data_IF_930701819425
#
_entry.id   IF_930701819425
#
_cell.length_a   1.000
_cell.length_b   1.000
_cell.length_c   1.000
_cell.angle_alpha   90.00
_cell.angle_beta   90.00
_cell.angle_gamma   90.00
#
_symmetry.space_group_name_H-M   'P 1'
#
loop_
_entity.id
_entity.type
_entity.pdbx_description
1 polymer ?
#
# COMPACT_ATOMS: atom_id res chain seq x y z
N UNK A 1 28.13 7.02 -70.71
CA UNK A 1 29.32 7.98 -69.70
C UNK A 1 29.17 9.15 -68.87
N UNK A 2 30.07 9.27 -67.82
CA UNK A 2 30.06 10.18 -66.68
C UNK A 2 29.25 9.36 -65.57
N UNK A 3 30.17 8.39 -64.87
CA UNK A 3 31.01 8.80 -63.44
C UNK A 3 30.43 9.70 -62.22
N UNK A 4 30.13 8.80 -61.46
CA UNK A 4 30.74 9.40 -59.71
C UNK A 4 29.81 10.60 -59.26
N UNK A 5 29.45 10.28 -57.87
CA UNK A 5 29.54 10.34 -56.62
C UNK A 5 28.58 9.98 -55.84
N UNK A 6 28.43 9.10 -54.53
CA UNK A 6 27.98 9.37 -53.48
C UNK A 6 28.33 10.40 -52.29
N UNK A 7 27.02 10.74 -51.76
CA UNK A 7 27.13 11.08 -50.72
C UNK A 7 26.39 11.27 -49.23
N UNK A 8 26.78 10.15 -48.47
CA UNK A 8 25.37 9.79 -47.12
C UNK A 8 26.51 11.15 -46.15
N UNK A 9 25.37 11.86 -45.94
CA UNK A 9 25.37 12.52 -44.81
C UNK A 9 24.30 12.21 -43.67
N UNK A 10 24.85 11.59 -42.53
CA UNK A 10 24.00 11.29 -41.62
C UNK A 10 24.48 12.53 -40.58
N UNK A 11 23.89 13.98 -40.74
CA UNK A 11 23.66 14.60 -39.56
C UNK A 11 22.59 13.85 -38.15
N UNK A 12 22.91 14.04 -37.31
CA UNK A 12 24.38 14.50 -36.21
C UNK A 12 23.90 14.61 -34.77
N UNK A 13 24.91 13.47 -34.53
CA UNK A 13 24.69 13.43 -33.24
C UNK A 13 25.76 14.60 -32.27
N UNK A 14 25.54 14.94 -31.37
CA UNK A 14 25.82 15.87 -30.58
C UNK A 14 27.01 15.16 -29.64
N UNK A 15 28.22 14.93 -30.46
CA UNK A 15 29.66 15.11 -29.62
C UNK A 15 29.80 15.06 -28.61
N UNK A 16 30.14 14.22 -28.07
CA UNK A 16 30.75 13.57 -26.23
C UNK A 16 31.15 15.18 -25.68
N UNK A 17 30.81 15.37 -24.61
CA UNK A 17 30.67 16.31 -23.83
C UNK A 17 32.36 16.01 -22.87
N UNK A 18 32.95 16.80 -22.72
CA UNK A 18 34.25 16.83 -22.10
C UNK A 18 34.17 16.31 -20.68
N UNK A 19 34.73 14.79 -20.65
CA UNK A 19 35.59 14.48 -20.27
C UNK A 19 36.50 15.39 -18.86
N UNK A 20 36.30 15.92 -17.77
CA UNK A 20 36.80 17.05 -16.26
C UNK A 20 36.07 17.15 -15.54
N UNK A 21 35.49 16.53 -14.90
CA UNK A 21 34.80 17.40 -13.74
C UNK A 21 35.22 16.46 -12.45
N UNK A 22 35.63 17.23 -11.53
CA UNK A 22 36.42 16.10 -10.69
C UNK A 22 35.20 15.47 -9.50
N UNK A 23 35.21 13.83 -9.53
CA UNK A 23 34.59 12.77 -8.98
C UNK A 23 34.77 14.06 -7.31
N UNK A 24 34.29 14.84 -6.57
CA UNK A 24 34.12 15.12 -5.29
C UNK A 24 33.20 13.78 -4.73
N UNK A 25 33.67 13.19 -4.04
CA UNK A 25 33.09 11.72 -3.49
C UNK A 25 32.02 12.38 -2.72
N UNK A 26 30.60 12.53 -3.55
CA UNK A 26 29.41 12.86 -2.46
C UNK A 26 28.71 11.88 -1.39
N UNK A 27 29.53 11.79 0.01
CA UNK A 27 29.13 11.30 0.91
C UNK A 27 27.55 10.80 1.07
N UNK A 28 27.18 9.40 0.44
CA UNK A 28 26.37 8.53 0.49
C UNK A 28 24.42 9.74 0.58
N UNK A 29 24.58 10.80 -0.60
CA UNK A 29 23.93 11.58 -0.79
C UNK A 29 22.91 11.22 -2.13
N UNK A 30 21.68 11.05 -2.37
CA UNK A 30 21.65 10.91 -3.30
C UNK A 30 21.10 12.38 -3.72
N UNK A 31 21.40 12.75 -5.12
CA UNK A 31 21.07 13.93 -5.77
C UNK A 31 19.78 14.42 -6.10
N UNK A 32 19.01 15.61 -5.65
CA UNK A 32 17.43 15.25 -6.03
C UNK A 32 17.37 15.06 -7.25
N UNK A 33 17.85 15.31 -8.15
CA UNK A 33 17.68 14.91 -9.88
C UNK A 33 17.77 13.59 -9.73
N UNK A 34 19.01 13.12 -9.25
CA UNK A 34 19.15 11.63 -9.17
C UNK A 34 17.79 10.76 -8.65
N UNK A 35 17.18 10.89 -7.46
CA UNK A 35 16.14 10.67 -7.02
C UNK A 35 14.84 10.87 -7.52
N UNK A 36 14.55 12.20 -7.99
CA UNK A 36 13.81 12.26 -9.11
C UNK A 36 13.39 11.67 -10.31
N UNK A 37 14.59 11.13 -10.97
CA UNK A 37 15.08 10.37 -12.14
C UNK A 37 15.12 9.03 -12.03
N UNK A 38 15.08 8.52 -10.28
CA UNK A 38 14.98 6.87 -10.11
C UNK A 38 13.34 6.94 -9.83
N UNK A 39 12.97 5.88 -10.43
CA UNK A 39 11.75 5.06 -10.47
C UNK A 39 11.10 5.08 -8.69
N UNK A 40 11.19 5.58 -8.23
CA UNK A 40 11.55 5.22 -6.55
C UNK A 40 9.90 5.31 -6.01
N UNK A 41 10.03 4.34 -5.79
CA UNK A 41 7.93 4.48 -4.92
C UNK A 41 7.11 3.49 -6.24
N UNK A 42 7.71 3.63 -7.90
CA UNK A 42 6.65 3.29 -8.41
C UNK A 42 7.43 1.54 -9.29
N UNK A 43 8.35 1.05 -8.07
CA UNK A 43 9.13 -0.02 -8.69
C UNK A 43 8.28 -1.29 -8.68
N UNK A 44 8.56 -2.14 -9.83
CA UNK A 44 7.97 -3.17 -10.24
C UNK A 44 7.33 -4.18 -8.82
N UNK A 45 8.63 -4.00 -8.31
CA UNK A 45 8.26 -4.98 -6.97
C UNK A 45 7.40 -4.61 -5.99
N UNK A 46 7.50 -2.72 -5.90
CA UNK A 46 6.48 -2.54 -5.13
C UNK A 46 5.57 -2.41 -5.30
N UNK A 47 4.73 -2.96 -6.49
CA UNK A 47 3.60 -3.21 -6.92
C UNK A 47 2.45 -4.26 -6.51
N UNK A 48 1.35 -4.19 -5.95
CA UNK A 48 0.50 -4.83 -5.15
C UNK A 48 0.21 -6.09 -5.83
N UNK A 49 0.26 -7.34 -5.98
CA UNK A 49 0.13 -7.96 -6.51
C UNK A 49 -1.79 -8.28 -6.91
N UNK A 50 -1.95 -8.72 -8.08
CA UNK A 50 -2.99 -8.82 -8.70
C UNK A 50 -3.36 -10.05 -8.93
N UNK A 51 -4.44 -10.63 -8.81
CA UNK A 51 -5.24 -11.85 -9.28
C UNK A 51 -5.32 -11.34 -10.93
N UNK A 52 -5.40 -12.85 -11.36
CA UNK A 52 -5.34 -12.50 -13.05
C UNK A 52 -6.95 -12.43 -13.36
N UNK A 53 -7.77 -12.54 -12.88
CA UNK A 53 -9.43 -12.68 -13.11
C UNK A 53 -9.46 -11.21 -12.18
N UNK A 54 -8.60 -10.54 -11.50
CA UNK A 54 -9.35 -9.23 -10.60
C UNK A 54 -9.03 -7.88 -12.10
N UNK A 55 -10.00 -7.15 -11.96
CA UNK A 55 -10.14 -6.19 -13.17
C UNK A 55 -9.41 -4.85 -12.10
N UNK A 56 -8.35 -4.06 -12.55
CA UNK A 56 -8.44 -3.10 -12.03
C UNK A 56 -8.58 -1.36 -12.24
N UNK A 57 -9.24 -1.27 -11.37
CA UNK A 57 -9.78 0.37 -11.54
C UNK A 57 -9.06 1.29 -11.04
N UNK A 58 -7.90 1.16 -9.90
CA UNK A 58 -7.28 2.65 -9.82
C UNK A 58 -6.24 2.29 -9.37
N UNK A 59 -4.95 2.95 -9.53
CA UNK A 59 -3.67 2.19 -9.05
C UNK A 59 -3.00 3.68 -8.79
N UNK A 60 -2.57 3.66 -7.19
CA UNK A 60 -2.28 4.88 -6.89
C UNK A 60 -0.45 4.51 -5.71
N UNK A 61 0.89 4.56 -7.08
CA UNK A 61 1.93 3.89 -6.25
C UNK A 61 2.42 4.89 -5.52
N UNK A 62 3.25 4.91 -5.22
CA UNK A 62 4.26 5.11 -3.99
C UNK A 62 4.72 6.49 -4.68
N UNK A 63 4.62 7.77 -3.85
CA UNK A 63 4.85 8.88 -4.02
C UNK A 63 5.24 9.95 -2.89
N UNK A 64 6.31 11.04 -3.39
CA UNK A 64 6.17 12.11 -2.26
C UNK A 64 4.71 12.92 -2.73
N UNK A 65 4.12 13.14 -1.53
CA UNK A 65 2.83 13.84 -1.64
C UNK A 65 2.74 15.12 -0.95
N UNK A 66 2.56 16.42 -2.05
CA UNK A 66 2.89 17.91 -1.87
C UNK A 66 2.24 18.26 -0.25
N UNK A 67 2.48 18.91 0.08
CA UNK A 67 2.36 19.49 1.74
C UNK A 67 1.02 20.30 1.40
N UNK A 68 0.23 20.34 2.47
CA UNK A 68 -0.94 21.73 1.97
C UNK A 68 -0.25 22.76 2.44
N UNK A 69 0.46 23.00 3.26
CA UNK A 69 1.54 23.93 4.15
C UNK A 69 2.51 24.40 3.07
N UNK A 70 2.70 25.80 2.68
CA UNK A 70 3.86 26.72 2.09
C UNK A 70 4.79 26.45 2.86
N UNK A 71 6.05 25.92 2.36
CA UNK A 71 7.24 25.93 3.21
C UNK A 71 7.62 24.74 3.77
N UNK A 72 6.77 24.01 3.85
CA UNK A 72 6.45 22.58 4.50
C UNK A 72 7.51 21.34 3.17
N UNK A 73 8.51 20.53 3.38
CA UNK A 73 8.62 19.28 2.64
C UNK A 73 7.90 18.55 2.36
N UNK A 74 6.98 17.90 0.81
CA UNK A 74 6.22 16.77 1.21
C UNK A 74 6.35 15.38 1.87
N UNK A 75 5.12 14.96 2.00
CA UNK A 75 5.14 13.72 2.97
C UNK A 75 5.56 12.57 1.92
N UNK A 76 6.54 11.95 2.52
CA UNK A 76 7.21 10.86 2.19
C UNK A 76 6.35 9.42 2.49
N UNK A 77 6.20 9.24 0.90
CA UNK A 77 4.59 7.70 1.26
C UNK A 77 5.59 6.75 0.05
N UNK A 78 6.43 7.16 -0.38
CA UNK A 78 7.42 5.97 -1.34
C UNK A 78 7.07 4.33 -1.13
N UNK A 79 6.88 4.19 0.43
CA UNK A 79 6.73 3.14 0.78
C UNK A 79 5.64 2.09 0.91
N UNK A 80 4.33 3.14 0.30
CA UNK A 80 3.68 2.27 0.04
C UNK A 80 2.56 2.40 -1.23
N UNK A 81 2.29 1.05 -2.09
CA UNK A 81 1.61 1.38 -3.04
C UNK A 81 -0.06 0.68 -2.76
N UNK A 82 -1.07 1.47 -3.65
CA UNK A 82 -2.18 1.24 -3.64
C UNK A 82 -3.14 0.82 -4.66
N UNK A 83 -4.02 -0.47 -4.72
CA UNK A 83 -4.64 -0.43 -6.10
C UNK A 83 -6.07 -0.53 -5.48
N UNK A 84 -6.61 -0.16 -6.14
CA UNK A 84 -8.51 -0.53 -6.24
C UNK A 84 -8.67 -1.49 -7.52
N UNK A 85 -9.11 -2.89 -6.93
CA UNK A 85 -10.04 -3.97 -7.73
C UNK A 85 -11.14 -4.44 -7.71
N UNK A 86 -11.05 -4.93 -8.80
CA UNK A 86 -12.66 -5.41 -8.43
C UNK A 86 -12.53 -7.41 -9.09
N UNK A 87 -12.89 -8.09 -8.07
CA UNK A 87 -12.61 -9.29 -8.82
C UNK A 87 -13.51 -9.98 -9.17
N UNK A 88 -13.85 -11.11 -10.15
CA UNK A 88 -14.78 -11.61 -10.90
C UNK A 88 -15.78 -12.17 -10.03
N UNK A 89 -15.75 -12.64 -8.80
CA UNK A 89 -16.62 -12.88 -7.50
C UNK A 89 -16.39 -12.38 -6.24
N UNK A 90 -16.84 -11.50 -5.75
CA UNK A 90 -16.64 -11.08 -4.36
C UNK A 90 -17.26 -9.36 -4.56
N UNK A 91 -16.71 -8.78 -3.51
CA UNK A 91 -16.87 -7.42 -3.14
C UNK A 91 -15.16 -6.78 -3.96
N UNK A 92 -15.38 -5.44 -3.95
CA UNK A 92 -14.42 -4.18 -4.36
C UNK A 92 -13.25 -4.31 -3.12
N UNK A 93 -12.10 -4.46 -3.66
CA UNK A 93 -10.69 -4.71 -2.52
C UNK A 93 -10.06 -3.35 -2.66
N UNK A 94 -9.03 -3.31 -1.75
CA UNK A 94 -8.27 -1.94 -2.13
C UNK A 94 -7.07 -3.19 -1.62
N UNK A 95 -5.97 -3.29 -1.88
CA UNK A 95 -4.66 -3.74 -1.62
C UNK A 95 -3.75 -2.75 -1.82
N UNK A 96 -2.95 -2.88 -0.39
CA UNK A 96 -1.62 -2.33 -0.48
C UNK A 96 -0.35 -3.03 -0.35
N UNK A 97 0.26 -2.46 -0.67
CA UNK A 97 2.01 -3.43 -0.49
C UNK A 97 2.51 -2.19 0.13
N UNK A 98 3.47 -2.57 0.80
CA UNK A 98 4.18 -1.56 1.93
C UNK A 98 4.78 -2.33 2.84
N UNK A 99 5.85 -1.36 3.77
CA UNK A 99 7.39 -2.32 4.27
C UNK A 99 6.36 -3.33 5.09
N UNK A 100 5.20 -3.07 5.61
CA UNK A 100 4.62 -4.59 6.57
C UNK A 100 4.27 -5.93 5.62
N UNK A 101 4.59 -5.91 4.48
CA UNK A 101 4.05 -7.23 3.32
C UNK A 101 2.76 -6.37 2.55
N UNK A 102 2.05 -7.44 2.25
CA UNK A 102 0.90 -7.13 1.66
C UNK A 102 -0.54 -7.06 2.01
N UNK A 103 -1.53 -6.13 2.29
CA UNK A 103 -2.78 -6.41 3.01
C UNK A 103 -3.60 -5.95 1.74
N UNK A 104 -5.12 -6.44 2.18
CA UNK A 104 -6.75 -6.55 1.53
C UNK A 104 -7.50 -6.21 2.53
N UNK A 105 -8.45 -5.17 1.88
CA UNK A 105 -8.88 -4.21 2.22
C UNK A 105 -10.34 -4.94 1.80
N UNK A 106 -11.40 -5.09 2.17
CA UNK A 106 -12.72 -5.26 1.90
C UNK A 106 -13.13 -3.82 1.76
N UNK A 107 -13.69 -3.47 0.65
CA UNK A 107 -15.02 -1.86 0.55
C UNK A 107 -16.09 -2.38 0.32
N UNK A 108 -16.96 -3.63 0.37
CA UNK A 108 -17.98 -4.02 0.19
C UNK A 108 -18.04 -3.54 -1.32
N UNK A 109 -19.84 -4.40 -1.52
CA UNK A 109 -20.99 -4.16 -3.09
C UNK A 109 -20.81 -2.45 -3.58
N UNK A 110 -20.47 -1.91 -2.62
CA UNK A 110 -20.87 -0.24 -3.10
C UNK A 110 -20.31 0.31 -4.49
N UNK A 111 -20.99 0.02 -5.54
CA UNK A 111 -20.54 0.72 -6.62
C UNK A 111 -20.78 2.56 -6.51
N UNK A 112 -21.21 3.07 -5.52
CA UNK A 112 -20.51 4.01 -4.91
C UNK A 112 -19.85 4.73 -4.65
N UNK A 113 -19.42 3.80 -3.73
CA UNK A 113 -17.84 3.78 -3.08
C UNK A 113 -16.69 3.97 -4.03
N UNK A 114 -16.51 3.35 -5.17
CA UNK A 114 -15.82 3.52 -6.45
C UNK A 114 -16.27 4.94 -7.20
N UNK A 115 -17.06 4.78 -7.66
CA UNK A 115 -17.51 5.79 -8.49
C UNK A 115 -16.88 7.44 -7.33
N UNK A 116 -16.85 7.30 -6.31
CA UNK A 116 -16.40 8.28 -5.51
C UNK A 116 -14.95 8.66 -5.87
N UNK A 117 -14.64 7.63 -6.05
CA UNK A 117 -12.90 7.66 -6.37
C UNK A 117 -12.65 8.03 -7.87
N UNK A 118 -13.49 7.69 -8.84
CA UNK A 118 -13.04 8.22 -10.26
C UNK A 118 -13.06 9.73 -10.49
N UNK A 119 -13.91 10.50 -9.54
CA UNK A 119 -14.43 11.52 -9.41
C UNK A 119 -12.97 12.87 -8.65
N UNK A 120 -12.06 11.81 -8.14
CA UNK A 120 -10.79 12.61 -7.32
C UNK A 120 -9.59 12.40 -8.63
N UNK A 121 -9.03 13.70 -8.02
CA UNK A 121 -7.74 13.94 -8.62
C UNK A 121 -6.85 12.89 -7.76
N UNK A 122 -5.47 12.31 -8.14
CA UNK A 122 -4.41 11.58 -7.81
C UNK A 122 -4.47 11.61 -6.77
N UNK A 123 -4.17 12.48 -5.80
CA UNK A 123 -3.40 12.68 -4.58
C UNK A 123 -4.82 12.75 -3.80
N UNK A 124 -5.63 13.16 -4.12
CA UNK A 124 -7.23 13.25 -3.14
C UNK A 124 -7.13 11.62 -3.28
N UNK A 125 -7.39 11.39 -4.35
CA UNK A 125 -7.15 9.39 -3.72
C UNK A 125 -6.50 8.84 -3.02
N UNK A 126 -4.89 8.67 -3.14
CA UNK A 126 -4.19 8.34 -2.61
C UNK A 126 -4.11 8.52 -1.07
N UNK A 127 -4.51 9.70 -0.88
CA UNK A 127 -4.75 9.83 0.48
C UNK A 127 -6.30 9.54 1.31
N UNK A 128 -7.21 8.98 0.18
CA UNK A 128 -8.45 8.23 0.83
C UNK A 128 -8.20 6.82 1.10
N UNK A 129 -6.86 6.39 -0.19
CA UNK A 129 -6.85 5.00 -0.03
C UNK A 129 -6.07 4.73 1.71
N UNK A 130 -4.89 6.10 1.59
CA UNK A 130 -4.11 5.64 3.10
C UNK A 130 -5.36 5.94 4.27
N UNK A 131 -5.82 7.08 4.58
CA UNK A 131 -7.31 6.79 5.32
C UNK A 131 -7.77 5.75 5.72
N UNK A 132 -8.10 5.05 4.30
CA UNK A 132 -9.24 3.54 4.69
C UNK A 132 -8.14 2.71 5.41
N UNK A 133 -6.79 2.48 4.85
CA UNK A 133 -5.47 1.58 5.59
C UNK A 133 -5.54 1.88 7.09
N UNK A 134 -5.88 3.10 7.66
CA UNK A 134 -5.71 3.56 8.50
C UNK A 134 -6.71 3.28 9.86
N UNK A 135 -7.69 3.38 9.30
CA UNK A 135 -9.26 3.17 9.63
C UNK A 135 -9.67 1.56 10.38
N UNK A 136 -9.02 0.97 9.45
CA UNK A 136 -8.83 -0.68 9.15
C UNK A 136 -8.14 -1.42 9.89
N UNK A 137 -6.88 -0.49 10.25
CA UNK A 137 -5.45 -1.19 10.83
C UNK A 137 -5.82 -0.50 12.63
N UNK A 138 -6.40 0.42 12.74
CA UNK A 138 -7.34 1.23 14.10
C UNK A 138 -8.51 0.58 14.25
N UNK A 139 -9.10 -0.36 13.34
CA UNK A 139 -10.26 -0.59 14.01
C UNK A 139 -10.14 -2.31 14.19
N UNK A 140 -9.12 -3.04 13.00
CA UNK A 140 -8.28 -4.06 13.98
C UNK A 140 -8.23 -4.28 14.93
N UNK A 141 -6.78 -3.24 15.37
CA UNK A 141 -6.26 -3.32 16.93
C UNK A 141 -6.93 -2.89 17.89
N UNK A 142 -8.19 -2.01 18.01
CA UNK A 142 -9.35 -2.18 19.22
C UNK A 142 -10.47 -3.18 19.20
N UNK A 143 -10.39 -3.83 18.12
CA UNK A 143 -11.14 -5.24 17.84
C UNK A 143 -10.58 -6.20 18.97
N UNK A 144 -9.15 -6.49 18.49
CA UNK A 144 -8.28 -7.15 19.27
C UNK A 144 -8.27 -7.01 20.27
N UNK A 145 -7.86 -5.51 21.10
CA UNK A 145 -8.01 -5.32 22.71
C UNK A 145 -8.93 -5.41 23.23
N UNK A 146 -10.32 -5.10 22.78
CA UNK A 146 -11.71 -5.41 23.30
C UNK A 146 -11.85 -6.62 23.70
N UNK A 147 -11.19 -7.71 22.33
CA UNK A 147 -11.74 -9.13 22.70
C UNK A 147 -10.47 -9.27 23.97
N UNK A 148 -9.11 -8.99 24.04
CA UNK A 148 -8.47 -9.43 24.56
C UNK A 148 -8.68 -8.82 26.03
N UNK A 149 -9.44 -7.68 26.33
CA UNK A 149 -9.93 -7.32 27.23
C UNK A 149 -11.17 -8.67 28.23
N UNK A 150 -12.01 -8.47 27.15
CA UNK A 150 -12.98 -9.69 27.71
C UNK A 150 -12.63 -11.46 27.79
N UNK A 151 -11.59 -11.39 27.31
CA UNK A 151 -10.69 -12.84 27.96
C UNK A 151 -10.02 -12.70 29.27
N UNK A 152 -9.54 -11.82 29.10
CA UNK A 152 -8.77 -11.13 30.42
C UNK A 152 -9.68 -11.30 31.97
N UNK A 153 -10.77 -10.65 31.48
CA UNK A 153 -11.88 -10.13 32.46
C UNK A 153 -12.65 -11.52 32.79
N UNK A 154 -12.72 -12.85 31.89
CA UNK A 154 -13.72 -14.02 31.98
C UNK A 154 -12.19 -14.97 32.67
N UNK A 155 -11.31 -14.49 32.67
CA UNK A 155 -10.13 -15.37 32.93
C UNK A 155 -10.17 -15.20 34.68
N UNK A 156 -9.90 -14.01 35.09
CA UNK A 156 -9.52 -13.64 36.96
C UNK A 156 -10.95 -13.89 37.27
N UNK A 157 -12.35 -14.03 36.71
CA UNK A 157 -13.53 -14.16 36.77
C UNK A 157 -13.93 -15.91 37.01
N UNK A 158 -13.17 -16.09 36.37
CA UNK A 158 -13.19 -17.86 36.72
C UNK A 158 -14.20 -18.24 35.30
N UNK A 159 -14.72 -17.81 34.49
CA UNK A 159 -15.69 -18.00 33.37
C UNK A 159 -15.17 -18.70 32.16
N UNK A 160 -13.74 -18.64 32.20
CA UNK A 160 -12.86 -19.14 30.96
C UNK A 160 -12.88 -20.64 30.91
N UNK A 161 -13.80 -21.02 30.57
CA UNK A 161 -13.61 -22.93 30.43
C UNK A 161 -12.54 -23.03 28.78
N UNK A 162 -12.37 -24.08 29.21
CA UNK A 162 -11.60 -25.22 28.13
C UNK A 162 -11.58 -26.19 27.94
N UNK A 163 -12.29 -27.14 26.89
CA UNK A 163 -12.62 -28.37 26.50
C UNK A 163 -10.99 -28.87 25.84
N UNK A 164 -10.59 -30.03 25.84
CA UNK A 164 -9.88 -30.09 24.58
C UNK A 164 -10.43 -31.51 24.19
N UNK A 165 -10.66 -31.91 22.94
CA UNK A 165 -11.37 -32.68 22.25
C UNK A 165 -10.30 -33.99 21.43
N UNK A 166 -9.74 -34.55 22.08
CA UNK A 166 -9.20 -35.67 21.70
C UNK A 166 -8.95 -36.41 19.85
N UNK A 167 -10.02 -36.33 19.59
CA UNK A 167 -10.60 -36.56 18.15
C UNK A 167 -10.42 -35.86 17.22
N UNK A 168 -10.58 -34.63 17.37
CA UNK A 168 -10.26 -33.74 16.57
C UNK A 168 -8.83 -32.58 16.88
N UNK A 169 -8.26 -33.35 17.60
CA UNK A 169 -6.85 -32.63 17.96
C UNK A 169 -7.25 -31.17 18.29
N UNK A 170 -8.12 -30.96 18.67
CA UNK A 170 -8.64 -29.76 18.39
C UNK A 170 -9.20 -28.94 20.25
N UNK A 171 -8.86 -27.60 20.81
CA UNK A 171 -9.05 -27.70 22.03
C UNK A 171 -10.55 -26.38 22.07
N UNK A 172 -11.54 -26.31 22.67
CA UNK A 172 -12.60 -25.91 22.70
C UNK A 172 -12.29 -24.42 23.65
N UNK A 173 -12.58 -23.23 23.50
CA UNK A 173 -12.02 -22.54 24.33
C UNK A 173 -13.85 -21.53 24.26
N UNK A 174 -14.28 -21.34 25.67
CA UNK A 174 -15.30 -20.07 25.63
C UNK A 174 -15.51 -20.01 27.13
N UNK A 175 -16.61 -18.58 27.21
CA UNK A 175 -16.89 -17.85 28.42
C UNK A 175 -17.91 -17.94 28.88
N UNK A 176 -18.65 -18.79 29.79
CA UNK A 176 -19.61 -18.65 30.30
C UNK A 176 -20.03 -17.45 30.41
N UNK A 177 -21.83 -17.35 30.69
CA UNK A 177 -22.03 -15.85 31.17
C UNK A 177 -21.96 -15.68 32.10
N UNK A 178 -21.65 -14.30 33.15
CA UNK A 178 -21.83 -14.04 34.62
C UNK A 178 -23.11 -14.38 34.71
N UNK A 179 -23.23 -15.47 35.83
CA UNK A 179 -24.07 -15.55 36.87
C UNK A 179 -24.44 -14.22 37.77
N UNK A 180 -25.76 -13.47 36.97
CA UNK A 180 -26.57 -13.00 37.86
C UNK A 180 -27.21 -12.82 39.14
N UNK A 181 -26.00 -12.84 40.05
CA UNK A 181 -26.51 -12.94 41.34
C UNK A 181 -24.90 -12.92 42.14
N UNK A 182 -25.02 -11.09 42.79
CA UNK A 182 -24.24 -10.53 43.45
C UNK A 182 -23.97 -9.46 43.78
N UNK A 183 -25.08 -8.12 43.60
CA UNK A 183 -25.32 -7.28 44.15
C UNK A 183 -26.04 -7.15 45.51
#
# INVERSE_FOLDING_TARGET
>A
MMTIEAKTDCAGAPSAATRNGKLEDPGFGWSPAVFDASNHGREAWRQPPMADDDELLFHEPGRILPSVHEGVSGTDCRSHSFKIVKPRVGNYALIVQHGSGIERVDLGYSRRTVNAFEQMDSDTRFRLMWSILDIHTNAKREAAEATAKTFREAFVQGRLKKRHLPARGTTKVWIEPAHAGAA
#
